data_IF_067961211158
#
_entry.id   IF_067961211158
#
_cell.length_a   1.000
_cell.length_b   1.000
_cell.length_c   1.000
_cell.angle_alpha   90.00
_cell.angle_beta   90.00
_cell.angle_gamma   90.00
#
_symmetry.space_group_name_H-M   'P 1'
#
loop_
_entity.id
_entity.type
_entity.pdbx_description
1 polymer ?
#
# COMPACT_ATOMS: atom_id res chain seq x y z
N UNK A 1 -0.42 28.18 -3.63
CA UNK A 1 -0.65 26.94 -4.89
C UNK A 1 0.48 25.61 -4.51
N UNK A 2 0.16 24.54 -4.44
CA UNK A 2 0.65 23.68 -4.12
C UNK A 2 0.72 22.33 -4.70
N UNK A 3 1.78 21.38 -5.23
CA UNK A 3 1.45 19.79 -5.85
C UNK A 3 2.06 19.35 -4.57
N UNK A 4 1.08 18.01 -4.27
CA UNK A 4 1.19 16.85 -3.20
C UNK A 4 1.06 15.37 -4.10
N UNK A 5 1.98 14.53 -3.80
CA UNK A 5 2.24 13.23 -4.10
C UNK A 5 2.22 11.99 -2.77
N UNK A 6 1.50 11.11 -3.24
CA UNK A 6 1.38 10.08 -1.87
C UNK A 6 2.11 8.91 -2.91
N UNK A 7 2.94 8.07 -2.58
CA UNK A 7 2.53 6.62 -2.90
C UNK A 7 1.99 5.32 -3.13
N UNK A 8 1.55 5.01 -3.62
CA UNK A 8 1.20 3.70 -3.77
C UNK A 8 1.72 2.71 -2.41
N UNK A 9 0.88 1.87 -1.57
CA UNK A 9 1.98 0.14 -0.91
C UNK A 9 1.39 -1.05 -1.09
N UNK A 10 2.51 -1.63 -0.66
CA UNK A 10 1.81 -2.33 -0.27
C UNK A 10 2.11 -3.36 0.77
N UNK A 11 1.04 -4.23 1.32
CA UNK A 11 0.63 -4.62 2.59
C UNK A 11 1.11 -5.60 3.39
N UNK A 12 0.98 -6.20 4.49
CA UNK A 12 1.43 -7.58 4.58
C UNK A 12 2.81 -8.28 4.13
N UNK A 13 2.73 -8.43 3.14
CA UNK A 13 4.21 -8.75 3.04
C UNK A 13 4.66 -10.41 3.32
N UNK A 14 3.18 -11.10 3.57
CA UNK A 14 3.23 -12.18 4.05
C UNK A 14 2.49 -12.37 5.44
N UNK A 15 3.97 -12.75 6.31
CA UNK A 15 3.07 -13.08 7.79
C UNK A 15 2.86 -12.07 8.46
N UNK A 16 3.56 -10.48 7.95
CA UNK A 16 3.12 -9.18 8.62
C UNK A 16 1.92 -8.59 8.63
N UNK A 17 0.51 -9.27 8.77
CA UNK A 17 -0.69 -8.67 8.81
C UNK A 17 -0.76 -7.64 9.45
N UNK A 18 -1.66 -6.98 8.57
CA UNK A 18 -1.97 -5.47 9.56
C UNK A 18 -0.83 -4.97 9.99
N UNK A 19 0.68 -5.15 9.63
CA UNK A 19 1.40 -4.77 10.98
C UNK A 19 2.53 -3.95 9.66
N UNK A 20 2.72 -4.89 8.46
CA UNK A 20 3.90 -4.56 7.99
C UNK A 20 3.79 -3.87 6.43
N UNK A 21 4.20 -3.12 5.85
CA UNK A 21 4.14 -1.97 4.66
C UNK A 21 5.26 -1.67 3.76
N UNK A 22 4.90 -1.95 2.96
CA UNK A 22 6.29 -1.02 2.00
C UNK A 22 5.40 0.08 0.96
N UNK A 23 6.35 1.03 1.07
CA UNK A 23 6.06 2.54 0.08
C UNK A 23 6.79 1.90 -1.41
N UNK A 24 5.61 2.11 -2.42
CA UNK A 24 5.97 1.84 -3.90
C UNK A 24 5.97 3.01 -4.66
N UNK A 25 6.91 3.24 -5.78
CA UNK A 25 7.29 4.66 -6.78
C UNK A 25 6.41 4.43 -7.85
N UNK A 26 4.96 4.44 -7.48
CA UNK A 26 4.05 5.03 -8.28
C UNK A 26 3.02 5.76 -7.56
N UNK A 27 2.64 6.99 -7.66
CA UNK A 27 2.33 8.34 -6.99
C UNK A 27 1.14 8.87 -7.26
N UNK A 28 -0.01 8.74 -6.44
CA UNK A 28 -0.93 9.35 -6.68
C UNK A 28 -0.81 10.92 -6.59
N UNK A 29 -1.21 11.49 -7.24
CA UNK A 29 -0.63 12.93 -7.16
C UNK A 29 -1.90 13.88 -7.38
N UNK A 30 -1.78 15.42 -6.86
CA UNK A 30 -2.86 16.41 -6.81
C UNK A 30 -2.05 17.75 -6.68
N UNK A 31 -2.65 18.61 -7.71
CA UNK A 31 -2.73 19.73 -8.00
C UNK A 31 -3.74 20.74 -6.63
N UNK A 32 -3.00 21.72 -6.04
CA UNK A 32 -4.13 22.97 -5.14
C UNK A 32 -4.29 23.80 -5.68
N UNK A 33 -5.02 24.79 -5.94
CA UNK A 33 -4.80 26.27 -6.17
C UNK A 33 -5.95 26.33 -5.51
N UNK A 34 -5.92 28.07 -5.01
CA UNK A 34 -7.39 29.24 -5.40
C UNK A 34 -8.50 28.80 -5.92
N UNK A 35 -9.28 28.43 -5.57
CA UNK A 35 -10.80 29.01 -5.86
C UNK A 35 -11.73 29.81 -5.21
N UNK A 36 -13.00 29.82 -6.27
CA UNK A 36 -14.05 30.51 -5.36
C UNK A 36 -14.37 29.97 -4.21
N UNK A 37 -14.76 28.37 -4.83
CA UNK A 37 -15.85 27.57 -4.14
C UNK A 37 -14.81 26.25 -3.84
N UNK A 38 -14.78 25.25 -3.28
CA UNK A 38 -14.17 24.06 -3.00
C UNK A 38 -14.40 23.01 -4.44
N UNK A 39 -13.64 22.24 -4.75
CA UNK A 39 -13.69 21.48 -5.90
C UNK A 39 -13.04 20.80 -5.95
N UNK A 40 -13.89 19.26 -6.44
CA UNK A 40 -12.15 17.66 -6.35
C UNK A 40 -12.76 17.20 -7.77
N UNK A 41 -11.70 17.27 -8.44
CA UNK A 41 -11.33 17.18 -10.35
C UNK A 41 -10.08 15.60 -9.90
N UNK A 42 -10.76 15.43 -11.26
CA UNK A 42 -9.77 14.28 -11.63
C UNK A 42 -9.63 14.27 -13.08
N UNK A 43 -8.42 14.26 -13.65
CA UNK A 43 -7.52 14.14 -14.74
C UNK A 43 -7.79 12.77 -15.48
N UNK A 44 -8.43 12.78 -16.38
CA UNK A 44 -8.60 11.82 -17.50
C UNK A 44 -7.14 10.75 -17.21
N UNK A 45 -7.29 9.49 -17.71
CA UNK A 45 -5.95 9.06 -17.19
C UNK A 45 -6.42 7.21 -17.25
N UNK A 46 -5.55 6.14 -17.59
CA UNK A 46 -6.04 4.80 -17.27
C UNK A 46 -6.79 4.51 -16.72
N UNK A 47 -6.46 5.12 -15.30
CA UNK A 47 -7.17 4.50 -13.95
C UNK A 47 -8.08 6.05 -13.16
N UNK A 48 -8.31 6.53 -13.95
CA UNK A 48 -9.00 8.07 -13.81
C UNK A 48 -10.09 7.27 -12.47
N UNK A 49 -10.64 7.71 -11.79
CA UNK A 49 -11.82 7.19 -10.93
C UNK A 49 -12.91 7.44 -11.44
N UNK A 50 -13.11 6.54 -12.24
CA UNK A 50 -15.16 5.85 -12.36
C UNK A 50 -15.54 5.75 -11.24
N UNK A 51 -14.90 5.18 -10.09
CA UNK A 51 -15.91 4.79 -8.95
C UNK A 51 -15.89 6.06 -7.68
N UNK A 52 -17.14 6.20 -7.45
CA UNK A 52 -17.27 7.08 -6.24
C UNK A 52 -16.69 6.87 -4.93
N UNK A 53 -16.27 5.59 -4.63
CA UNK A 53 -15.55 5.02 -3.62
C UNK A 53 -14.53 6.55 -3.75
N UNK A 54 -13.47 5.92 -4.76
CA UNK A 54 -12.19 6.77 -4.47
C UNK A 54 -12.24 8.60 -3.76
N UNK A 55 -13.25 9.30 -4.64
CA UNK A 55 -13.13 10.57 -4.16
C UNK A 55 -13.75 10.71 -2.87
N UNK A 56 -14.79 9.58 -2.28
CA UNK A 56 -14.84 9.49 -1.16
C UNK A 56 -13.68 8.91 0.14
N UNK A 57 -12.81 8.59 -0.29
CA UNK A 57 -11.48 8.18 0.39
C UNK A 57 -10.61 9.84 0.71
N UNK A 58 -10.56 10.36 -0.44
CA UNK A 58 -10.46 12.20 -0.19
C UNK A 58 -10.70 12.84 0.80
N UNK A 59 -12.25 12.79 0.24
CA UNK A 59 -13.01 13.52 1.25
C UNK A 59 -13.39 13.48 2.86
N UNK A 60 -13.21 11.89 3.19
CA UNK A 60 -12.75 11.34 4.48
C UNK A 60 -11.67 11.86 5.09
N UNK A 61 -10.28 11.81 4.21
CA UNK A 61 -9.19 12.33 4.81
C UNK A 61 -9.09 13.92 5.11
N UNK A 62 -10.36 14.51 3.63
CA UNK A 62 -10.31 16.13 4.61
C UNK A 62 -11.10 16.03 5.50
N UNK A 63 -11.91 15.43 5.72
CA UNK A 63 -12.65 15.88 6.90
C UNK A 63 -12.42 15.05 8.33
N UNK A 64 -11.03 14.29 8.31
CA UNK A 64 -11.45 14.16 9.91
C UNK A 64 -9.91 14.89 10.55
N UNK A 65 -10.00 16.15 9.96
CA UNK A 65 -9.00 17.48 10.12
C UNK A 65 -10.26 18.39 10.21
N UNK A 66 -10.89 18.43 8.87
CA UNK A 66 -11.73 19.92 8.70
C UNK A 66 -12.72 20.11 9.05
N UNK A 67 -13.50 18.75 9.44
CA UNK A 67 -14.76 18.23 9.44
C UNK A 67 -15.41 19.07 8.69
N UNK A 68 -16.71 19.27 8.83
CA UNK A 68 -17.37 19.72 7.31
C UNK A 68 -17.09 21.16 6.49
N UNK A 69 -15.75 21.44 6.96
CA UNK A 69 -15.59 23.16 6.44
C UNK A 69 -14.83 22.25 5.30
N UNK A 70 -14.51 23.38 4.29
CA UNK A 70 -13.84 23.35 3.15
C UNK A 70 -13.35 24.22 2.66
N UNK A 71 -11.88 24.47 2.45
CA UNK A 71 -11.54 25.74 1.90
C UNK A 71 -11.45 26.19 0.80
N UNK A 72 -11.28 27.14 0.32
CA UNK A 72 -11.97 27.96 -0.98
C UNK A 72 -10.75 27.34 -2.20
N UNK A 73 -10.45 25.82 -2.50
CA UNK A 73 -9.47 25.07 -3.29
C UNK A 73 -10.01 24.08 -4.47
N UNK A 74 -9.63 24.69 -5.33
CA UNK A 74 -9.17 23.24 -6.09
C UNK A 74 -8.78 22.07 -6.42
N UNK A 75 -8.73 20.65 -6.05
CA UNK A 75 -7.49 19.50 -5.85
C UNK A 75 -8.05 18.70 -7.68
N UNK A 76 -7.16 18.69 -8.01
CA UNK A 76 -7.15 18.28 -9.52
C UNK A 76 -6.02 17.12 -9.32
N UNK A 77 -6.75 15.92 -9.31
CA UNK A 77 -6.17 15.00 -8.68
C UNK A 77 -5.70 14.00 -10.51
N UNK A 78 -4.51 13.44 -10.12
CA UNK A 78 -4.09 11.97 -10.88
C UNK A 78 -3.97 10.99 -10.21
N UNK A 79 -4.48 10.23 -10.84
CA UNK A 79 -4.74 8.58 -10.23
C UNK A 79 -3.88 7.51 -11.04
N UNK A 80 -2.51 7.22 -10.67
CA UNK A 80 -1.97 6.37 -11.72
C UNK A 80 -2.32 4.41 -11.16
N UNK A 81 -2.45 4.78 -9.32
CA UNK A 81 -2.89 3.51 -8.79
C UNK A 81 -4.03 2.67 -8.64
N UNK A 82 -3.89 1.18 -9.79
CA UNK A 82 -4.92 0.33 -9.84
C UNK A 82 -6.03 0.54 -8.40
N UNK A 83 -7.57 0.83 -8.87
CA UNK A 83 -8.23 0.68 -7.83
C UNK A 83 -9.00 -0.87 -7.61
N UNK A 84 -8.77 -1.28 -6.00
CA UNK A 84 -9.33 -2.22 -5.40
C UNK A 84 -8.23 -3.70 -6.00
N UNK A 85 -6.87 -3.54 -6.61
CA UNK A 85 -5.85 -3.97 -6.50
C UNK A 85 -4.63 -4.48 -5.55
N UNK A 86 -4.90 -4.15 -4.06
CA UNK A 86 -4.46 -4.27 -3.34
C UNK A 86 -2.96 -3.12 -3.50
N UNK A 87 -3.07 -2.18 -3.58
CA UNK A 87 -1.77 -1.87 -4.26
C UNK A 87 -2.26 -0.50 -3.20
N UNK A 88 -2.88 -0.21 -2.43
CA UNK A 88 -3.29 0.92 -1.37
C UNK A 88 -3.92 1.88 -1.93
N UNK A 89 -4.38 2.08 -2.95
CA UNK A 89 -5.35 3.34 -3.51
C UNK A 89 -6.07 3.98 -2.58
N UNK A 90 -6.98 3.45 -1.73
CA UNK A 90 -7.50 3.72 -0.54
C UNK A 90 -6.74 4.67 0.53
N UNK A 91 -5.98 4.17 0.66
CA UNK A 91 -4.78 4.11 1.77
C UNK A 91 -4.58 5.46 1.12
N UNK A 92 -3.86 5.43 -0.20
CA UNK A 92 -2.86 6.76 -0.90
C UNK A 92 -4.23 8.21 -0.78
N UNK A 93 -5.18 7.87 -0.98
CA UNK A 93 -6.65 8.79 -1.10
C UNK A 93 -6.49 9.62 0.53
N UNK A 94 -7.30 8.43 1.35
CA UNK A 94 -6.81 8.77 2.69
C UNK A 94 -6.01 9.66 3.44
N UNK A 95 -4.88 9.63 3.13
CA UNK A 95 -3.64 10.00 3.18
C UNK A 95 -3.59 11.60 2.40
N UNK A 96 -3.58 11.56 1.03
CA UNK A 96 -3.65 12.42 0.61
C UNK A 96 -4.54 13.62 1.11
N UNK A 97 -6.13 13.43 1.55
CA UNK A 97 -7.34 14.28 1.95
C UNK A 97 -6.68 14.27 3.21
N UNK A 98 -6.37 14.22 3.81
CA UNK A 98 -5.71 14.64 5.54
C UNK A 98 -4.35 15.65 5.18
N UNK A 99 -3.42 14.92 4.33
CA UNK A 99 -2.23 15.92 4.60
C UNK A 99 -3.01 16.93 3.96
N UNK A 100 -2.97 17.40 2.85
CA UNK A 100 -3.94 18.77 2.14
C UNK A 100 -4.83 19.41 3.70
N UNK A 101 -5.55 18.50 4.03
CA UNK A 101 -6.58 19.11 5.30
C UNK A 101 -5.48 20.16 6.72
N UNK A 102 -4.45 19.24 6.35
CA UNK A 102 -3.43 19.57 7.50
C UNK A 102 -2.79 21.08 7.50
N UNK A 103 -2.81 21.44 5.60
CA UNK A 103 -2.30 22.80 5.04
C UNK A 103 -3.07 24.18 5.99
N UNK A 104 -4.51 23.57 5.99
CA UNK A 104 -5.35 24.69 6.42
C UNK A 104 -5.84 25.16 7.94
N UNK A 105 -4.88 24.43 8.57
CA UNK A 105 -5.65 24.32 10.59
C UNK A 105 -4.03 25.36 10.99
N UNK A 106 -4.17 25.72 11.91
CA UNK A 106 -3.44 25.92 12.91
C UNK A 106 -4.06 25.74 14.11
N UNK A 107 -3.27 25.33 15.49
CA UNK A 107 -2.30 24.96 14.99
C UNK A 107 -1.70 23.54 14.24
N UNK A 108 -0.36 23.56 13.65
CA UNK A 108 0.05 23.02 12.85
C UNK A 108 0.09 20.98 13.07
N UNK A 109 -0.89 20.53 12.79
CA UNK A 109 -1.20 18.77 12.60
C UNK A 109 0.28 17.99 13.38
N UNK A 110 0.39 17.44 14.13
CA UNK A 110 1.40 16.67 14.36
C UNK A 110 1.73 15.61 13.67
N UNK A 111 2.93 15.12 13.53
CA UNK A 111 2.86 13.58 12.73
C UNK A 111 2.78 12.52 13.41
N UNK A 112 2.76 12.69 14.98
CA UNK A 112 1.79 11.91 15.85
C UNK A 112 0.24 11.87 15.26
N UNK A 113 -0.23 12.88 15.69
CA UNK A 113 -1.95 13.08 15.17
C UNK A 113 -2.54 12.55 13.47
N UNK A 114 -1.00 12.98 12.62
CA UNK A 114 -1.69 12.48 11.46
C UNK A 114 -0.96 11.07 11.12
N UNK A 115 -0.16 10.61 11.51
CA UNK A 115 -0.53 8.59 11.53
C UNK A 115 -1.97 8.25 12.53
N UNK A 116 -1.97 8.46 13.43
CA UNK A 116 -3.54 8.40 13.75
C UNK A 116 -4.34 8.80 13.24
N UNK A 117 -4.91 9.67 12.42
CA UNK A 117 -6.12 9.60 11.76
C UNK A 117 -5.76 9.14 10.50
N UNK A 118 -4.48 8.99 9.89
CA UNK A 118 -4.59 8.12 8.77
C UNK A 118 -4.60 6.47 8.68
N UNK A 119 -4.47 6.22 9.99
CA UNK A 119 -4.41 4.51 10.41
C UNK A 119 -5.81 4.33 10.54
N UNK A 120 -6.73 5.74 11.21
CA UNK A 120 -7.94 4.99 11.93
C UNK A 120 -9.11 5.12 10.74
N UNK A 121 -8.44 6.13 9.62
CA UNK A 121 -9.19 5.79 8.15
C UNK A 121 -9.11 4.70 7.68
N UNK A 122 -8.60 4.00 7.41
CA UNK A 122 -7.63 2.79 6.46
C UNK A 122 -8.33 1.85 7.74
N UNK A 123 -8.36 1.75 8.94
CA UNK A 123 -8.09 0.49 10.31
C UNK A 123 -7.03 -0.13 10.40
N UNK A 124 -6.30 0.42 9.19
CA UNK A 124 -4.80 -0.90 10.10
C UNK A 124 -3.75 0.31 9.06
N UNK A 125 -2.29 0.18 9.95
CA UNK A 125 -1.59 1.06 9.43
C UNK A 125 -0.58 0.73 8.49
N UNK A 126 -0.45 -0.41 8.18
CA UNK A 126 0.13 -1.21 6.80
C UNK A 126 0.30 -0.65 5.49
N UNK A 127 -0.96 -0.23 4.91
CA UNK A 127 -1.04 0.78 4.23
C UNK A 127 -0.66 2.37 4.16
N UNK A 128 -1.36 3.02 5.03
CA UNK A 128 -1.57 4.27 5.69
C UNK A 128 -0.34 4.77 5.74
N UNK A 129 0.86 4.39 6.83
CA UNK A 129 1.44 4.43 6.91
C UNK A 129 2.71 4.68 6.41
N UNK A 130 3.18 3.54 5.27
CA UNK A 130 4.12 3.59 4.28
C UNK A 130 3.63 4.82 3.16
N UNK A 131 2.57 5.14 3.26
CA UNK A 131 2.03 6.14 2.26
C UNK A 131 2.07 7.12 2.30
N UNK A 132 1.99 7.41 3.50
CA UNK A 132 2.22 8.95 4.56
C UNK A 132 4.20 9.19 5.22
N UNK A 133 5.07 8.26 5.17
CA UNK A 133 6.02 8.27 5.82
C UNK A 133 7.21 7.70 4.60
N UNK A 134 7.00 7.15 3.58
CA UNK A 134 7.50 6.08 2.53
C UNK A 134 8.47 5.10 3.13
N UNK A 135 9.45 4.34 2.54
CA UNK A 135 9.90 3.40 3.18
C UNK A 135 9.46 2.13 3.37
N UNK A 136 9.83 1.19 4.46
CA UNK A 136 9.21 -0.04 5.02
C UNK A 136 8.80 0.37 6.40
N UNK A 137 7.38 0.33 6.77
CA UNK A 137 7.08 0.21 8.07
C UNK A 137 6.53 -0.59 8.71
N UNK A 138 7.16 -0.80 10.14
CA UNK A 138 6.53 -2.03 10.81
C UNK A 138 5.52 -1.46 12.21
N UNK A 139 4.14 -1.64 12.34
CA UNK A 139 3.61 -0.74 13.08
C UNK A 139 3.23 -1.61 14.03
N UNK A 140 2.62 -1.31 15.10
CA UNK A 140 1.69 -2.07 16.08
C UNK A 140 0.74 -1.04 16.13
N UNK A 141 -0.49 -1.29 15.99
CA UNK A 141 -1.73 -0.44 16.91
C UNK A 141 -1.91 -0.74 18.42
N UNK A 142 -2.32 0.54 18.93
CA UNK A 142 -2.43 0.75 20.66
C UNK A 142 -3.94 1.24 20.63
N UNK A 143 -5.11 0.41 20.35
CA UNK A 143 -6.77 0.98 20.19
C UNK A 143 -6.98 2.11 19.84
N UNK A 144 -7.36 3.51 20.41
CA UNK A 144 -7.50 4.25 20.15
C UNK A 144 -6.12 5.79 20.31
N UNK A 145 -4.75 4.90 20.37
CA UNK A 145 -3.62 5.91 20.26
C UNK A 145 -3.17 5.96 19.18
N UNK A 146 -2.90 6.73 18.92
CA UNK A 146 -0.99 6.30 17.82
C UNK A 146 -0.57 5.42 17.47
N UNK A 147 -0.33 4.86 15.95
CA UNK A 147 0.08 3.43 16.25
C UNK A 147 1.67 4.08 16.75
N UNK A 148 2.43 2.79 17.17
CA UNK A 148 3.49 2.72 17.42
C UNK A 148 4.09 1.93 16.55
N UNK A 149 5.37 2.85 15.60
CA UNK A 149 5.78 2.15 14.48
C UNK A 149 7.38 1.94 14.19
N UNK A 150 7.97 1.44 13.54
CA UNK A 150 9.51 1.78 13.20
C UNK A 150 9.31 1.72 11.48
N UNK A 151 10.34 2.97 11.03
CA UNK A 151 10.01 2.73 9.62
C UNK A 151 12.12 2.69 9.43
N UNK A 152 11.90 2.05 8.25
CA UNK A 152 13.16 1.55 7.51
C UNK A 152 13.31 2.12 6.18
N UNK A 153 14.62 1.93 5.77
CA UNK A 153 15.00 2.79 4.48
C UNK A 153 15.06 1.68 3.47
N UNK A 154 14.67 1.93 1.73
CA UNK A 154 14.49 0.52 1.70
C UNK A 154 15.48 -0.13 1.30
N UNK A 155 16.39 -1.25 1.21
CA UNK A 155 17.58 -1.88 1.04
C UNK A 155 17.88 -1.66 -0.49
N UNK A 156 19.12 -0.81 -0.54
CA UNK A 156 19.63 -0.60 -1.87
C UNK A 156 19.17 -1.88 -2.73
N UNK A 157 19.51 -1.46 -3.72
CA UNK A 157 19.08 -2.67 -5.52
C UNK A 157 17.91 -3.17 -5.55
N UNK A 158 17.07 -3.02 -4.36
CA UNK A 158 15.55 -4.07 -4.48
C UNK A 158 14.91 -3.56 -5.21
N UNK A 159 14.21 -4.08 -6.09
CA UNK A 159 13.25 -4.04 -7.06
C UNK A 159 11.65 -4.83 -6.59
N UNK A 160 10.23 -3.96 -7.13
CA UNK A 160 9.43 -4.67 -6.75
C UNK A 160 8.78 -5.18 -8.09
N UNK A 161 8.67 -6.65 -8.51
CA UNK A 161 7.66 -6.64 -9.23
C UNK A 161 6.35 -7.09 -8.49
N UNK A 162 5.17 -6.29 -9.53
CA UNK A 162 4.06 -6.12 -9.74
C UNK A 162 3.00 -7.27 -10.68
N UNK A 163 2.85 -8.25 -10.02
CA UNK A 163 1.79 -8.99 -11.06
C UNK A 163 0.01 -8.44 -10.38
N UNK A 164 -0.40 -7.80 -11.45
CA UNK A 164 -1.90 -7.08 -11.00
C UNK A 164 -3.04 -8.15 -12.52
N UNK A 165 -3.96 -8.96 -11.34
CA UNK A 165 -4.38 -9.73 -12.31
C UNK A 165 -5.93 -8.93 -12.75
N UNK A 166 -6.50 -9.45 -14.23
CA UNK A 166 -7.41 -8.93 -14.30
C UNK A 166 -8.48 -9.64 -13.61
N UNK A 167 -8.87 -9.58 -12.09
CA UNK A 167 -9.69 -9.76 -11.04
C UNK A 167 -10.11 -9.42 -10.37
N UNK A 168 -10.91 -9.05 -9.90
CA UNK A 168 -11.51 -8.08 -8.70
C UNK A 168 -11.47 -8.94 -7.25
N UNK A 169 -10.83 -8.62 -6.04
CA UNK A 169 -11.34 -9.12 -4.67
C UNK A 169 -11.47 -7.64 -3.77
N UNK A 170 -12.70 -7.71 -3.65
CA UNK A 170 -12.67 -6.51 -2.84
C UNK A 170 -12.14 -6.44 -1.33
N UNK A 171 -11.73 -5.99 -0.45
CA UNK A 171 -10.78 -5.96 0.72
C UNK A 171 -12.04 -6.68 1.81
N UNK A 172 -13.04 -6.44 1.93
CA UNK A 172 -14.28 -6.49 2.75
C UNK A 172 -14.05 -8.11 2.63
N UNK A 173 -14.32 -8.49 1.36
CA UNK A 173 -14.72 -10.09 1.05
C UNK A 173 -13.45 -10.69 1.30
N UNK A 174 -12.04 -10.29 0.86
CA UNK A 174 -11.06 -10.74 1.08
C UNK A 174 -10.84 -11.01 2.96
N UNK A 175 -11.18 -10.21 3.74
CA UNK A 175 -10.83 -10.54 5.32
C UNK A 175 -12.13 -11.20 5.29
N UNK A 176 -13.18 -11.18 5.00
CA UNK A 176 -14.36 -12.36 5.60
C UNK A 176 -14.06 -13.48 5.27
N UNK A 177 -13.20 -13.90 4.62
CA UNK A 177 -13.05 -15.59 4.04
C UNK A 177 -11.94 -15.98 5.37
N UNK A 178 -10.90 -14.91 6.48
CA UNK A 178 -10.73 -15.77 7.30
C UNK A 178 -11.01 -16.01 8.50
N UNK A 179 -10.66 -16.92 8.80
CA UNK A 179 -11.19 -17.72 9.79
C UNK A 179 -11.17 -17.27 11.05
N UNK A 180 -12.03 -17.27 11.97
CA UNK A 180 -12.12 -16.19 13.69
C UNK A 180 -10.94 -16.92 14.75
N UNK A 181 -10.48 -18.48 14.24
CA UNK A 181 -9.95 -18.56 15.19
C UNK A 181 -8.31 -19.76 13.81
N UNK A 182 -7.18 -19.58 14.43
CA UNK A 182 -5.93 -20.11 13.73
C UNK A 182 -5.75 -21.26 14.98
N UNK A 183 -4.81 -22.35 14.38
CA UNK A 183 -3.96 -23.31 14.72
C UNK A 183 -3.46 -22.92 15.28
N UNK A 184 -2.76 -23.48 16.61
CA UNK A 184 -1.71 -22.71 17.79
C UNK A 184 -0.20 -22.75 16.01
N UNK A 185 -0.24 -23.88 15.90
CA UNK A 185 1.28 -24.29 14.95
C UNK A 185 1.31 -23.63 13.76
N UNK A 186 0.31 -22.74 13.10
CA UNK A 186 -0.30 -21.82 12.09
C UNK A 186 0.22 -20.35 12.66
N UNK A 187 -0.35 -20.03 14.16
CA UNK A 187 0.08 -18.96 15.27
C UNK A 187 1.76 -19.10 14.98
N UNK A 188 2.38 -19.99 15.56
CA UNK A 188 3.63 -19.89 15.68
C UNK A 188 4.33 -19.82 14.60
N UNK A 189 4.21 -20.30 13.20
CA UNK A 189 4.21 -20.30 11.78
C UNK A 189 4.38 -18.64 11.53
N UNK A 190 3.48 -18.23 11.60
CA UNK A 190 3.59 -16.50 11.62
C UNK A 190 4.54 -15.85 12.08
N UNK A 191 4.25 -15.73 13.72
CA UNK A 191 5.06 -15.25 14.55
C UNK A 191 6.80 -15.35 14.60
N UNK A 192 7.21 -16.10 14.02
CA UNK A 192 8.34 -17.12 13.83
C UNK A 192 9.14 -16.03 12.29
N UNK A 193 8.17 -16.13 11.53
CA UNK A 193 8.21 -15.47 10.02
C UNK A 193 8.05 -14.00 10.29
N UNK A 194 7.20 -13.38 10.63
CA UNK A 194 6.96 -11.93 10.61
C UNK A 194 8.13 -11.64 11.95
N UNK A 195 8.76 -11.88 12.77
CA UNK A 195 10.14 -12.03 13.50
C UNK A 195 11.27 -11.56 12.50
N UNK A 196 11.31 -12.62 11.70
CA UNK A 196 12.60 -13.09 11.00
C UNK A 196 12.39 -12.04 9.58
N UNK A 197 11.21 -11.55 9.27
CA UNK A 197 10.86 -11.00 8.03
C UNK A 197 11.25 -9.04 8.68
N UNK A 198 10.93 -8.76 9.81
CA UNK A 198 11.11 -7.26 10.74
C UNK A 198 12.77 -7.15 11.15
N UNK A 199 13.49 -8.49 11.49
CA UNK A 199 14.67 -8.53 11.79
C UNK A 199 15.71 -8.41 10.44
N UNK A 200 14.89 -8.84 9.74
CA UNK A 200 15.70 -8.81 8.05
C UNK A 200 15.75 -7.46 7.74
N UNK A 201 15.03 -6.76 7.37
CA UNK A 201 14.71 -5.86 7.29
C UNK A 201 15.60 -4.70 8.02
N UNK A 202 15.46 -4.54 9.30
CA UNK A 202 16.48 -4.05 10.26
C UNK A 202 18.00 -4.05 10.24
N UNK A 203 18.35 -5.06 10.06
CA UNK A 203 20.03 -5.68 9.82
C UNK A 203 19.79 -5.27 8.32
N UNK A 204 18.98 -5.14 7.68
CA UNK A 204 19.93 -5.00 5.84
C UNK A 204 19.66 -6.40 5.41
N UNK A 205 20.32 -7.78 6.47
CA UNK A 205 20.24 -8.73 5.52
C UNK A 205 18.93 -9.39 5.12
N UNK A 206 18.93 -9.62 3.81
CA UNK A 206 18.01 -9.75 3.18
C UNK A 206 17.38 -11.06 2.66
N UNK A 207 19.11 -12.16 2.97
CA UNK A 207 19.20 -14.04 2.45
C UNK A 207 17.93 -14.83 3.14
N UNK A 208 17.27 -13.98 4.32
CA UNK A 208 16.07 -14.83 4.74
C UNK A 208 14.79 -14.57 4.63
N UNK A 209 14.56 -13.44 3.55
CA UNK A 209 13.37 -12.97 3.06
C UNK A 209 12.68 -14.41 2.60
N UNK A 210 13.03 -15.41 1.62
CA UNK A 210 12.36 -15.94 0.91
C UNK A 210 11.13 -17.11 2.02
N UNK A 211 11.91 -17.05 3.21
CA UNK A 211 11.66 -17.91 4.14
C UNK A 211 10.47 -16.97 5.04
N UNK A 212 10.98 -16.31 5.09
CA UNK A 212 10.24 -14.72 6.41
C UNK A 212 8.98 -14.70 5.96
N UNK A 213 8.87 -14.15 4.36
CA UNK A 213 7.33 -13.84 3.87
C UNK A 213 6.50 -15.38 3.36
N UNK A 214 7.02 -15.97 4.36
CA UNK A 214 5.62 -17.51 4.00
C UNK A 214 5.25 -17.01 5.03
N UNK A 215 3.28 -17.32 4.83
CA UNK A 215 2.25 -16.95 5.50
C UNK A 215 1.22 -18.12 5.84
N UNK A 216 0.89 -18.21 6.59
CA UNK A 216 -1.05 -19.13 6.96
C UNK A 216 -1.56 -18.29 7.51
N UNK A 217 -1.48 -17.10 7.58
CA UNK A 217 -2.78 -16.48 8.34
C UNK A 217 -3.50 -16.00 7.27
N UNK A 218 -2.99 -15.71 6.03
CA UNK A 218 -4.38 -15.36 4.94
C UNK A 218 -4.21 -15.70 3.54
N UNK A 219 -2.89 -16.05 3.51
CA UNK A 219 -2.67 -16.26 1.72
C UNK A 219 -3.25 -17.67 1.48
N UNK A 220 -3.24 -18.47 2.46
CA UNK A 220 -3.64 -20.10 1.95
C UNK A 220 -5.20 -19.86 1.93
N UNK A 221 -5.87 -18.94 2.36
CA UNK A 221 -7.54 -18.70 2.68
C UNK A 221 -7.75 -18.16 1.20
N UNK A 222 -7.10 -16.93 0.70
CA UNK A 222 -6.96 -15.81 -0.29
C UNK A 222 -6.72 -16.41 -1.65
N UNK A 223 -5.87 -17.92 -1.53
CA UNK A 223 -5.34 -18.53 -3.03
C UNK A 223 -6.77 -19.35 -3.30
N UNK A 224 -7.78 -19.16 -3.01
CA UNK A 224 -9.27 -19.99 -4.03
C UNK A 224 -9.64 -18.78 -4.27
N UNK A 225 -9.62 -17.42 -4.17
CA UNK A 225 -10.25 -16.39 -5.06
C UNK A 225 -8.72 -15.47 -5.75
N UNK A 226 -7.91 -15.86 -5.71
CA UNK A 226 -6.89 -15.54 -6.45
C UNK A 226 -6.61 -16.69 -7.18
N UNK A 227 -6.55 -17.49 -8.28
CA UNK A 227 -6.39 -18.72 -8.76
C UNK A 227 -4.39 -17.88 -9.63
N UNK A 228 -3.36 -18.60 -10.05
CA UNK A 228 -2.17 -18.21 -9.76
C UNK A 228 -1.65 -17.67 -8.81
N UNK A 229 -1.97 -17.34 -7.58
CA UNK A 229 -1.26 -16.78 -6.39
C UNK A 229 -0.05 -18.19 -5.91
N UNK A 230 -0.77 -19.18 -5.78
CA UNK A 230 -0.29 -20.66 -5.22
C UNK A 230 1.24 -21.07 -5.95
N UNK A 231 0.70 -20.81 -7.21
CA UNK A 231 2.02 -20.53 -8.41
C UNK A 231 3.34 -19.57 -8.12
N UNK A 232 2.63 -18.29 -8.08
CA UNK A 232 3.69 -17.45 -7.85
C UNK A 232 4.45 -17.43 -6.24
N UNK A 233 3.74 -18.02 -5.59
CA UNK A 233 4.07 -18.11 -4.31
C UNK A 233 5.78 -18.87 -4.06
N UNK A 234 5.51 -20.20 -5.36
CA UNK A 234 6.44 -21.17 -5.28
C UNK A 234 7.67 -20.57 -6.48
N UNK A 235 7.23 -20.06 -7.14
CA UNK A 235 8.62 -19.31 -8.07
C UNK A 235 9.84 -18.92 -7.19
N UNK A 236 11.20 -19.93 -8.40
CA UNK A 236 12.11 -19.66 -7.62
C UNK A 236 12.78 -19.39 -8.72
N UNK A 237 13.58 -18.18 -8.90
CA UNK A 237 14.65 -17.51 -9.84
C UNK A 237 15.92 -17.25 -8.68
N UNK A 238 16.77 -16.70 -9.74
CA UNK A 238 18.16 -16.39 -9.13
C UNK A 238 17.40 -14.80 -9.05
N UNK A 239 18.07 -14.29 -7.86
CA UNK A 239 17.84 -13.07 -7.40
C UNK A 239 16.41 -12.30 -6.79
N UNK A 240 15.05 -13.68 -6.76
CA UNK A 240 14.19 -13.54 -6.29
C UNK A 240 14.20 -13.22 -4.78
N UNK A 241 14.08 -12.64 -3.72
CA UNK A 241 14.57 -12.24 -2.25
C UNK A 241 12.95 -13.07 -1.74
N UNK A 242 11.58 -12.66 -2.35
CA UNK A 242 10.43 -13.18 -1.62
C UNK A 242 9.30 -12.87 -2.45
N UNK A 243 8.25 -13.58 -2.15
CA UNK A 243 7.22 -13.35 -2.98
C UNK A 243 5.66 -13.53 -2.09
N UNK A 244 4.98 -12.06 -2.06
CA UNK A 244 3.58 -12.63 -1.17
C UNK A 244 2.35 -12.00 -2.17
N UNK A 245 1.71 -12.26 -1.67
CA UNK A 245 0.12 -11.50 -1.42
C UNK A 245 0.46 -10.03 -1.64
N UNK A 246 0.09 -8.98 -2.38
CA UNK A 246 0.13 -7.90 -1.60
C UNK A 246 -1.24 -7.55 -1.33
N UNK A 247 -1.49 -6.46 0.10
CA UNK A 247 -2.41 -6.56 1.24
C UNK A 247 -3.62 -7.52 0.77
N UNK A 248 -4.50 -7.07 0.67
CA UNK A 248 -5.90 -7.58 -0.18
C UNK A 248 -5.78 -8.66 -0.91
N UNK A 249 -4.99 -8.50 -1.72
CA UNK A 249 -4.80 -8.78 -3.43
C UNK A 249 -5.91 -8.41 -4.01
N UNK A 250 -6.32 -8.23 -5.47
CA UNK A 250 -5.33 -9.94 -5.71
C UNK A 250 -4.00 -9.68 -6.64
N UNK A 251 -3.43 -8.18 -6.73
CA UNK A 251 -1.93 -8.59 -7.16
C UNK A 251 -1.11 -8.95 -6.30
N UNK A 252 0.04 -9.70 -6.52
CA UNK A 252 0.88 -10.22 -5.87
C UNK A 252 2.26 -9.56 -6.48
N UNK A 253 3.14 -9.53 -5.24
CA UNK A 253 4.69 -8.87 -5.01
C UNK A 253 5.59 -9.62 -4.89
N UNK A 254 6.10 -9.67 -5.72
CA UNK A 254 7.82 -10.11 -5.65
C UNK A 254 9.08 -9.10 -5.17
N UNK A 255 9.99 -9.50 -4.55
CA UNK A 255 11.24 -8.64 -3.90
C UNK A 255 12.13 -9.18 -4.84
N UNK A 256 12.96 -8.36 -5.31
CA UNK A 256 14.50 -8.80 -6.17
C UNK A 256 15.70 -8.11 -6.34
N UNK A 257 16.62 -8.57 -6.19
CA UNK A 257 17.87 -7.82 -7.14
C UNK A 257 18.04 -8.07 -8.33
N UNK A 258 17.72 -9.09 -8.75
CA UNK A 258 18.02 -9.09 -10.52
C UNK A 258 16.94 -10.07 -10.81
N UNK A 259 17.34 -10.07 -12.59
CA UNK A 259 16.38 -10.85 -13.08
C UNK A 259 14.63 -10.84 -13.10
N UNK A 260 14.53 -9.25 -12.95
CA UNK A 260 13.05 -8.68 -12.54
C UNK A 260 12.23 -9.33 -14.07
N UNK A 261 12.79 -9.31 -15.39
CA UNK A 261 12.01 -9.50 -16.40
C UNK A 261 11.52 -10.98 -16.23
N UNK A 262 12.21 -11.80 -15.62
CA UNK A 262 12.18 -13.33 -15.78
C UNK A 262 10.91 -13.56 -14.90
N UNK A 263 11.19 -13.32 -13.47
CA UNK A 263 10.38 -13.39 -12.12
C UNK A 263 9.14 -12.77 -13.19
N UNK A 264 8.90 -11.10 -13.71
CA UNK A 264 7.86 -10.77 -13.92
C UNK A 264 7.12 -11.82 -15.20
N UNK A 265 7.98 -12.34 -16.23
CA UNK A 265 7.48 -13.90 -17.01
C UNK A 265 6.87 -14.66 -16.33
N UNK A 266 7.34 -15.13 -15.53
CA UNK A 266 6.83 -16.30 -14.48
C UNK A 266 5.52 -15.86 -13.65
N UNK A 267 5.47 -14.46 -13.31
CA UNK A 267 4.40 -14.27 -12.29
C UNK A 267 3.33 -14.29 -13.46
N UNK A 268 3.49 -13.83 -14.72
CA UNK A 268 2.38 -13.50 -15.79
C UNK A 268 1.78 -15.16 -16.12
N UNK A 269 2.73 -15.72 -16.08
CA UNK A 269 2.56 -16.99 -16.54
C UNK A 269 1.83 -17.81 -15.71
N UNK A 270 2.21 -17.77 -14.56
CA UNK A 270 1.12 -18.31 -13.36
C UNK A 270 -0.62 -18.44 -13.75
N UNK A 271 -1.01 -16.69 -13.66
CA UNK A 271 -2.29 -16.44 -14.31
C UNK A 271 -2.80 -16.63 -15.58
N UNK A 272 -1.93 -17.15 -16.34
CA UNK A 272 -2.06 -17.50 -17.95
C UNK A 272 -2.47 -18.60 -17.40
N UNK A 273 -2.06 -19.55 -16.23
CA UNK A 273 -2.44 -21.18 -16.64
C UNK A 273 -3.68 -21.51 -16.36
N UNK A 274 -4.81 -19.95 -15.69
CA UNK A 274 -5.77 -19.89 -15.03
C UNK A 274 -6.63 -19.50 -15.88
N UNK A 275 -5.98 -18.84 -17.31
CA UNK A 275 -6.89 -17.98 -18.58
C UNK A 275 -7.07 -16.55 -17.54
N UNK A 276 -6.43 -15.76 -16.87
CA UNK A 276 -6.57 -14.91 -16.14
C UNK A 276 -5.42 -13.65 -17.22
N UNK A 277 -5.84 -12.75 -17.73
CA UNK A 277 -4.99 -11.47 -17.59
C UNK A 277 -4.30 -11.12 -16.80
N UNK A 278 -2.97 -10.86 -16.93
CA UNK A 278 -1.91 -10.05 -16.06
C UNK A 278 -0.61 -9.33 -16.09
N UNK A 279 -1.05 -8.08 -16.01
CA UNK A 279 0.23 -7.17 -16.55
C UNK A 279 0.91 -7.07 -15.12
N UNK A 280 2.08 -7.03 -15.54
CA UNK A 280 3.57 -6.81 -14.53
C UNK A 280 4.19 -5.20 -14.57
N UNK A 281 4.69 -4.88 -13.84
CA UNK A 281 5.28 -3.90 -13.18
C UNK A 281 6.19 -3.83 -12.49
N UNK A 282 7.18 -3.33 -12.78
CA UNK A 282 8.45 -3.10 -12.10
C UNK A 282 8.63 -1.89 -11.45
N UNK A 283 9.05 -1.71 -10.11
CA UNK A 283 8.49 -0.61 -9.37
C UNK A 283 9.72 -0.36 -8.62
N UNK A 284 9.89 0.93 -8.10
CA UNK A 284 11.09 1.04 -6.62
C UNK A 284 10.33 1.03 -5.23
N UNK A 285 11.35 0.78 -4.86
CA UNK A 285 10.37 1.24 -3.04
C UNK A 285 10.75 2.41 -2.58
N UNK A 286 9.62 3.29 -2.70
CA UNK A 286 9.63 4.73 -2.27
C UNK A 286 10.42 4.86 -1.02
N UNK A 287 11.70 5.84 -0.98
CA UNK A 287 11.99 6.30 0.38
C UNK A 287 11.10 7.40 0.95
N UNK A 288 10.29 8.31 0.14
CA UNK A 288 9.68 9.26 0.55
C UNK A 288 8.01 8.76 0.28
N UNK A 289 7.56 9.36 1.57
CA UNK A 289 6.31 8.98 1.91
C UNK A 289 5.42 10.61 1.29
N UNK A 290 4.31 10.82 1.61
CA UNK A 290 3.85 12.32 1.15
C UNK A 290 5.42 13.32 0.42
N UNK A 291 4.92 14.11 -0.53
CA UNK A 291 5.84 15.28 -0.86
C UNK A 291 5.06 15.99 -1.15
N UNK A 292 5.21 17.40 -0.35
CA UNK A 292 4.40 18.63 -1.22
C UNK A 292 5.56 19.45 -1.44
N UNK A 293 5.07 20.43 -2.44
CA UNK A 293 6.23 21.34 -3.22
C UNK A 293 5.12 22.44 -3.62
N UNK A 294 5.75 23.50 -3.06
CA UNK A 294 5.11 24.69 -3.39
C UNK A 294 5.61 25.21 -5.02
N UNK A 295 4.57 26.12 -5.21
CA UNK A 295 4.77 26.68 -6.75
C UNK A 295 4.71 27.92 -6.29
N UNK A 296 5.57 28.58 -7.13
CA UNK A 296 5.86 30.16 -7.05
C UNK A 296 4.79 30.23 -7.75
N UNK A 297 4.08 31.85 -7.44
CA UNK A 297 3.08 32.47 -7.79
C UNK A 297 4.13 32.82 -9.18
N UNK A 298 3.38 32.61 -10.72
CA UNK A 298 3.51 33.38 -11.77
C UNK A 298 3.40 34.31 -12.05
#
# INVERSE_FOLDING_TARGET
MFTISVPASSANLGPGFDAIGIALDLRLRATVTEAREYRLTFTEGPHAPTHPGFASEIERGLSAILGSSRPQIEISVENPIPLGKGLGSSAAAGVLGASIAARFVEPEVSERTLTQIVTDLEGHPDNALPALLGGIVIAAQRGEDAPSYLRFEPPAGVRAIVAIPNIELPTAEARAILPDRYRKEDAVYNVQRAALLAASFASGDLSHLRVAMGDRFHQPYRSAFVPGLAECLRIEAEGLLGVALSGAGPSVLALCTSNGPAIAAAMREAFTRHKITCETWTLGISHVGVSIRERDAA
#
